data_IF_176340050053
#
_entry.id   IF_176340050053
#
_cell.length_a   1.000
_cell.length_b   1.000
_cell.length_c   1.000
_cell.angle_alpha   90.00
_cell.angle_beta   90.00
_cell.angle_gamma   90.00
#
_symmetry.space_group_name_H-M   'P 1'
#
loop_
_entity.id
_entity.type
_entity.pdbx_description
1 polymer ?
#
# COMPACT_ATOMS: atom_id res chain seq x y z
N UNK A 1 34.13 11.40 -6.31
CA UNK A 1 32.81 12.17 -6.89
C UNK A 1 31.73 11.09 -7.09
N UNK A 2 31.23 10.55 -5.71
CA UNK A 2 30.67 9.29 -6.17
C UNK A 2 29.20 9.39 -6.75
N UNK A 3 29.32 8.52 -7.76
CA UNK A 3 27.97 8.14 -8.59
C UNK A 3 27.09 7.47 -7.68
N UNK A 4 25.49 8.37 -7.60
CA UNK A 4 24.49 8.79 -6.88
C UNK A 4 23.91 7.13 -7.58
N UNK A 5 23.80 5.47 -7.02
CA UNK A 5 23.19 4.79 -7.86
C UNK A 5 21.57 4.90 -7.83
N UNK A 6 20.88 4.46 -9.36
CA UNK A 6 19.43 5.02 -8.94
C UNK A 6 19.08 3.79 -8.62
N UNK A 7 17.67 4.58 -7.89
CA UNK A 7 16.69 3.69 -6.85
C UNK A 7 15.69 2.77 -8.39
N UNK A 8 16.44 1.17 -7.71
CA UNK A 8 15.57 -0.17 -8.44
C UNK A 8 14.62 0.64 -9.62
N UNK A 9 14.90 0.55 -10.85
CA UNK A 9 13.87 0.24 -11.86
C UNK A 9 13.34 -1.54 -12.03
N UNK A 10 12.22 -1.99 -11.50
CA UNK A 10 11.90 -2.94 -11.58
C UNK A 10 11.42 -2.97 -12.94
N UNK A 11 12.25 -3.54 -14.06
CA UNK A 11 11.76 -3.93 -15.44
C UNK A 11 11.75 -5.50 -15.84
N UNK A 12 10.22 -6.17 -15.07
CA UNK A 12 9.99 -7.57 -15.64
C UNK A 12 9.33 -6.74 -16.93
N UNK A 13 10.15 -7.26 -17.83
CA UNK A 13 9.13 -7.58 -19.36
C UNK A 13 10.11 -9.29 -19.76
N UNK A 14 9.18 -9.64 -20.14
CA UNK A 14 8.00 -10.25 -20.88
C UNK A 14 7.72 -11.56 -21.15
N UNK A 15 6.55 -12.54 -21.04
CA UNK A 15 6.88 -13.91 -21.11
C UNK A 15 5.81 -13.46 -22.30
N UNK A 16 6.55 -14.58 -22.98
CA UNK A 16 5.87 -15.02 -25.22
C UNK A 16 4.51 -14.90 -24.93
N UNK A 17 4.15 -14.56 -25.96
CA UNK A 17 2.38 -14.67 -26.70
C UNK A 17 2.23 -16.07 -26.81
N UNK A 18 0.98 -16.54 -26.66
CA UNK A 18 0.47 -17.97 -27.32
C UNK A 18 -0.40 -17.24 -28.73
N UNK A 19 -0.38 -17.72 -29.68
CA UNK A 19 -1.08 -17.16 -30.58
C UNK A 19 -2.43 -18.19 -30.57
N UNK A 20 -3.53 -18.20 -31.33
CA UNK A 20 -4.79 -18.53 -31.74
C UNK A 20 -5.87 -19.45 -30.58
N UNK A 21 -6.96 -18.64 -30.60
CA UNK A 21 -8.26 -19.71 -30.80
C UNK A 21 -9.24 -18.46 -30.70
N UNK A 22 -9.98 -18.55 -31.87
CA UNK A 22 -11.43 -18.02 -32.15
C UNK A 22 -12.76 -18.22 -31.04
N UNK A 23 -13.02 -17.09 -30.51
CA UNK A 23 -13.85 -17.17 -29.38
C UNK A 23 -14.76 -16.37 -30.02
N UNK A 24 -15.70 -17.50 -30.96
CA UNK A 24 -17.29 -17.12 -31.12
C UNK A 24 -18.24 -16.41 -29.65
N UNK A 25 -18.82 -15.26 -30.44
CA UNK A 25 -19.31 -14.03 -29.53
C UNK A 25 -20.48 -15.24 -29.45
N UNK A 26 -20.88 -15.75 -27.88
CA UNK A 26 -21.92 -15.79 -27.62
C UNK A 26 -22.61 -14.45 -27.10
N UNK A 27 -23.64 -14.30 -28.11
CA UNK A 27 -24.50 -13.42 -27.36
C UNK A 27 -25.51 -13.91 -25.98
N UNK A 28 -25.24 -13.38 -25.37
CA UNK A 28 -25.56 -13.15 -23.18
C UNK A 28 -26.99 -12.71 -23.22
N UNK A 29 -28.13 -13.25 -23.23
CA UNK A 29 -29.10 -12.84 -23.32
C UNK A 29 -29.28 -11.85 -21.79
N UNK A 30 -29.97 -10.61 -22.38
CA UNK A 30 -30.50 -9.68 -20.96
C UNK A 30 -30.73 -10.20 -19.70
N UNK A 31 -30.33 -10.89 -19.40
CA UNK A 31 -31.16 -11.41 -17.75
C UNK A 31 -29.98 -11.17 -16.72
N UNK A 32 -29.06 -10.42 -16.96
CA UNK A 32 -28.03 -9.90 -16.24
C UNK A 32 -28.61 -8.45 -15.58
N UNK A 33 -28.82 -8.37 -14.73
CA UNK A 33 -29.26 -7.37 -13.62
C UNK A 33 -28.39 -7.60 -12.95
N UNK A 34 -27.00 -7.56 -12.95
CA UNK A 34 -26.05 -7.29 -11.91
C UNK A 34 -26.43 -6.92 -10.45
N UNK A 35 -26.34 -7.39 -9.47
CA UNK A 35 -26.77 -6.51 -7.77
C UNK A 35 -25.86 -5.92 -7.77
N UNK A 36 -26.71 -4.80 -7.48
CA UNK A 36 -25.74 -3.43 -6.93
C UNK A 36 -25.01 -3.54 -6.15
N UNK A 37 -23.66 -3.51 -6.69
CA UNK A 37 -22.57 -3.35 -5.68
C UNK A 37 -22.85 -3.10 -4.09
N UNK A 38 -22.85 -4.02 -3.17
CA UNK A 38 -23.27 -4.03 -1.93
C UNK A 38 -22.21 -3.26 -1.29
N UNK A 39 -22.38 -1.50 -0.54
CA UNK A 39 -20.81 -1.38 -0.23
C UNK A 39 -20.39 -2.83 0.80
N UNK A 40 -19.16 -3.17 0.30
CA UNK A 40 -18.80 -3.61 1.53
C UNK A 40 -18.44 -3.24 2.50
N UNK A 41 -18.23 -4.17 3.85
CA UNK A 41 -18.31 -3.38 4.89
C UNK A 41 -16.79 -2.78 5.37
N UNK A 42 -17.14 -1.39 5.13
CA UNK A 42 -16.31 -0.67 5.58
C UNK A 42 -15.08 -0.90 6.67
N UNK A 43 -14.36 -1.91 6.50
CA UNK A 43 -13.58 -2.01 8.28
C UNK A 43 -12.92 -0.64 8.73
N UNK A 44 -13.46 -0.48 9.61
CA UNK A 44 -13.32 0.46 10.04
C UNK A 44 -12.21 1.02 10.95
N UNK A 45 -11.21 1.33 9.73
CA UNK A 45 -9.58 1.35 10.35
C UNK A 45 -8.36 1.17 8.91
N UNK A 46 -7.27 1.35 9.43
CA UNK A 46 -6.86 0.73 8.03
C UNK A 46 -5.54 -0.25 8.45
N UNK A 47 -5.23 -0.69 7.44
CA UNK A 47 -4.14 -2.02 7.56
C UNK A 47 -2.53 -1.16 7.86
N UNK A 48 -2.23 -2.52 8.17
CA UNK A 48 -1.01 -2.21 9.02
C UNK A 48 0.26 -2.02 7.86
N UNK A 49 0.84 -0.99 7.60
CA UNK A 49 1.88 -0.40 6.77
C UNK A 49 2.98 -1.10 7.07
N UNK A 50 3.70 -1.80 6.07
CA UNK A 50 5.52 -2.54 6.25
C UNK A 50 6.12 -1.59 6.37
N UNK A 51 6.74 -1.48 7.39
CA UNK A 51 8.44 -0.46 7.60
C UNK A 51 8.88 -0.06 6.23
N UNK A 52 9.17 1.41 5.72
CA UNK A 52 10.43 1.28 4.58
C UNK A 52 11.91 0.55 4.40
N UNK A 53 12.39 0.33 3.58
CA UNK A 53 13.66 0.02 3.51
C UNK A 53 14.60 1.39 4.45
N UNK A 54 15.50 0.45 4.93
CA UNK A 54 16.71 1.28 5.82
C UNK A 54 15.72 2.01 6.94
N UNK A 55 14.67 2.24 7.22
CA UNK A 55 13.76 2.60 8.23
C UNK A 55 13.09 2.27 9.07
N UNK A 56 12.12 2.48 9.59
CA UNK A 56 11.13 1.81 10.76
C UNK A 56 9.86 2.66 10.44
N UNK A 57 8.59 1.87 11.48
CA UNK A 57 7.44 3.20 12.04
C UNK A 57 6.99 2.70 13.34
N UNK A 58 7.29 4.17 13.90
CA UNK A 58 7.07 4.25 15.52
C UNK A 58 5.09 3.66 15.10
N UNK A 59 4.76 2.97 16.16
CA UNK A 59 3.16 2.75 16.76
C UNK A 59 2.82 3.27 17.62
N UNK A 60 2.90 4.89 17.92
CA UNK A 60 2.39 5.01 19.48
C UNK A 60 1.32 4.30 20.34
N UNK A 61 1.91 3.93 21.61
CA UNK A 61 1.18 2.91 21.96
C UNK A 61 0.81 1.62 21.90
N UNK A 62 1.58 1.07 21.30
CA UNK A 62 1.33 -0.54 21.00
C UNK A 62 2.97 -0.82 20.87
N UNK A 63 2.53 -1.77 22.07
CA UNK A 63 4.04 -3.24 22.10
C UNK A 63 4.12 -4.12 20.81
N UNK A 64 5.38 -4.26 20.71
CA UNK A 64 6.05 -5.28 19.74
C UNK A 64 5.12 -6.41 19.67
N UNK A 65 4.82 -7.58 19.98
CA UNK A 65 3.98 -8.11 20.08
C UNK A 65 2.11 -8.06 19.86
N UNK A 66 1.91 -6.88 20.30
CA UNK A 66 0.44 -6.32 19.30
C UNK A 66 0.65 -6.15 17.88
N UNK A 67 1.90 -5.50 17.67
CA UNK A 67 2.20 -4.83 16.11
C UNK A 67 2.45 -5.91 15.38
N UNK A 68 3.01 -6.80 15.75
CA UNK A 68 2.78 -8.07 14.82
C UNK A 68 1.64 -8.94 14.57
N UNK A 69 0.85 -9.05 15.35
CA UNK A 69 -0.87 -9.05 15.73
C UNK A 69 -1.69 -8.60 15.20
N UNK A 70 -1.35 -7.33 15.02
CA UNK A 70 -2.73 -6.24 14.89
C UNK A 70 -2.54 -6.28 13.04
N UNK A 71 -3.84 -6.68 12.66
CA UNK A 71 -3.70 -6.03 10.74
C UNK A 71 -4.40 -4.65 10.72
N UNK A 72 -5.49 -4.05 11.47
CA UNK A 72 -6.52 -3.01 11.22
C UNK A 72 -6.35 -1.94 12.29
N UNK A 73 -5.43 -0.83 12.16
CA UNK A 73 -5.51 0.12 12.88
C UNK A 73 -6.72 1.25 13.02
N UNK A 74 -7.23 1.32 13.49
CA UNK A 74 -8.40 2.42 14.46
C UNK A 74 -7.84 3.41 13.66
N UNK A 75 -9.30 4.12 13.29
CA UNK A 75 -9.87 5.11 12.58
C UNK A 75 -9.53 6.80 13.62
N UNK A 76 -8.62 7.87 13.07
CA UNK A 76 -7.73 8.84 13.46
C UNK A 76 -6.57 8.12 14.22
N UNK A 77 -6.13 7.06 13.98
CA UNK A 77 -4.70 6.62 14.61
C UNK A 77 -3.84 7.32 13.78
N UNK A 78 -2.37 7.43 14.73
CA UNK A 78 -1.62 8.20 13.69
C UNK A 78 -0.29 7.25 14.04
N UNK A 79 0.64 7.19 12.32
CA UNK A 79 2.24 6.36 12.74
C UNK A 79 3.09 7.50 12.04
N UNK A 80 4.17 6.98 12.63
CA UNK A 80 5.06 8.05 12.23
C UNK A 80 6.68 6.99 11.64
N UNK A 81 6.91 7.62 10.58
CA UNK A 81 8.31 7.13 9.47
C UNK A 81 9.49 7.40 10.41
N UNK A 82 10.49 6.58 10.76
CA UNK A 82 12.04 6.73 11.03
C UNK A 82 12.59 6.24 10.17
N UNK A 83 13.66 7.34 9.59
CA UNK A 83 15.03 6.45 9.25
C UNK A 83 16.05 6.46 10.12
N UNK A 84 16.63 5.00 9.50
CA UNK A 84 17.81 5.02 10.20
C UNK A 84 19.43 6.01 10.54
N UNK A 85 20.06 6.28 11.23
CA UNK A 85 20.99 7.25 11.77
C UNK A 85 21.67 7.54 9.87
N UNK A 86 22.07 8.67 9.82
CA UNK A 86 22.78 9.38 8.51
C UNK A 86 21.54 9.19 7.13
N UNK A 87 20.44 9.01 7.53
CA UNK A 87 19.50 8.74 6.37
C UNK A 87 18.17 10.00 7.10
N UNK A 88 18.25 10.67 5.35
CA UNK A 88 16.78 11.40 5.39
C UNK A 88 15.79 11.12 5.01
N UNK A 89 14.49 11.68 5.51
CA UNK A 89 12.77 11.40 4.87
C UNK A 89 12.49 11.82 3.69
N UNK A 90 12.30 11.22 2.88
CA UNK A 90 11.90 11.89 1.59
C UNK A 90 10.42 11.34 1.61
N UNK A 91 9.40 12.44 1.91
CA UNK A 91 8.13 12.26 1.66
C UNK A 91 7.27 12.70 3.27
N UNK A 92 5.79 12.26 3.69
CA UNK A 92 5.57 12.24 5.04
C UNK A 92 5.80 11.64 5.87
N UNK A 93 6.12 12.40 6.90
CA UNK A 93 6.69 12.02 8.37
C UNK A 93 5.73 11.38 9.09
N UNK A 94 4.44 11.80 9.07
CA UNK A 94 3.36 11.44 10.17
C UNK A 94 2.30 10.78 9.01
N UNK A 95 1.64 10.01 9.26
CA UNK A 95 0.82 9.36 8.83
C UNK A 95 -1.25 9.07 9.59
N UNK A 96 -2.12 9.27 9.10
CA UNK A 96 -2.98 9.44 9.81
C UNK A 96 -3.96 8.29 9.41
N UNK A 97 -4.88 7.81 10.25
CA UNK A 97 -5.81 6.18 9.70
C UNK A 97 -7.07 7.02 9.31
N UNK A 98 -7.93 6.95 8.04
CA UNK A 98 -9.16 7.83 8.03
C UNK A 98 -9.78 6.80 8.01
N UNK A 99 -11.16 7.45 7.98
CA UNK A 99 -12.76 6.48 8.23
C UNK A 99 -12.92 5.30 7.02
N UNK A 100 -11.96 6.14 5.88
CA UNK A 100 -12.47 5.27 4.25
C UNK A 100 -11.52 4.34 4.68
N UNK A 101 -10.75 3.78 5.65
CA UNK A 101 -10.04 2.62 6.04
C UNK A 101 -8.45 2.68 4.94
N UNK A 102 -7.98 4.46 4.61
CA UNK A 102 -6.50 4.59 3.88
C UNK A 102 -5.65 5.50 5.10
N UNK A 103 -4.66 5.68 5.12
CA UNK A 103 -3.74 6.53 5.53
C UNK A 103 -3.72 7.73 4.56
N UNK A 104 -3.59 8.66 5.33
CA UNK A 104 -3.24 10.43 4.37
C UNK A 104 -2.13 9.94 3.65
N UNK A 105 -2.31 11.13 2.77
CA UNK A 105 -0.71 11.53 2.04
C UNK A 105 -0.45 10.41 1.35
N UNK A 106 -1.23 9.52 0.71
CA UNK A 106 -1.22 7.73 0.31
C UNK A 106 -0.37 8.43 -1.59
N UNK A 107 -0.60 9.46 -1.69
CA UNK A 107 -0.60 9.41 -3.22
C UNK A 107 1.38 10.16 -3.16
N UNK A 108 2.08 10.25 -2.05
CA UNK A 108 3.43 10.24 -1.28
C UNK A 108 4.16 9.36 -0.36
N UNK A 109 5.12 8.48 -1.08
CA UNK A 109 5.90 7.57 -0.53
C UNK A 109 6.97 7.91 0.18
N UNK A 110 6.72 7.75 1.05
CA UNK A 110 7.43 7.93 2.40
C UNK A 110 9.16 7.13 2.16
N UNK A 111 9.94 7.61 2.11
CA UNK A 111 11.40 6.61 2.08
C UNK A 111 12.41 7.25 2.73
N UNK A 112 13.49 6.49 2.98
CA UNK A 112 14.67 6.75 3.64
C UNK A 112 15.82 7.15 2.49
N UNK A 113 16.49 8.08 2.34
CA UNK A 113 17.60 8.22 1.10
C UNK A 113 18.63 8.99 2.22
N UNK A 114 19.85 8.38 1.00
CA UNK A 114 21.43 9.10 1.86
C UNK A 114 21.43 10.54 1.81
#
# INVERSE_FOLDING_TARGET
MGEGSPCCSVLSRGRGWCLGLPFRQRDVPVSSLSPRPTPLPVIPGCRKIRPPPDGGIRYPGLTQEQIHSIEILPVAYEIEFVCRVNRELDGPRVRKCLANGMWTEMDKRSRCCE
#
